data_IF_337016286065
#
_entry.id   IF_337016286065
#
_cell.length_a   1.000
_cell.length_b   1.000
_cell.length_c   1.000
_cell.angle_alpha   90.00
_cell.angle_beta   90.00
_cell.angle_gamma   90.00
#
_symmetry.space_group_name_H-M   'P 1'
#
loop_
_entity.id
_entity.type
_entity.pdbx_description
1 polymer ?
#
# COMPACT_ATOMS: atom_id res chain seq x y z
N UNK A 1 -30.58 -54.38 -20.84
CA UNK A 1 -30.26 -53.68 -21.64
C UNK A 1 -29.54 -52.36 -21.92
N UNK A 2 -27.87 -52.55 -21.75
CA UNK A 2 -27.09 -52.34 -23.16
C UNK A 2 -26.75 -50.97 -23.00
N UNK A 3 -25.86 -49.98 -22.99
CA UNK A 3 -24.41 -51.00 -22.88
C UNK A 3 -23.15 -49.08 -22.58
N UNK A 4 -22.32 -49.78 -22.13
CA UNK A 4 -21.32 -48.53 -22.15
C UNK A 4 -20.70 -48.69 -23.70
N UNK A 5 -19.60 -47.51 -23.96
CA UNK A 5 -18.66 -47.38 -24.62
C UNK A 5 -18.10 -48.25 -25.24
N UNK A 6 -17.97 -48.43 -26.88
CA UNK A 6 -16.47 -47.61 -26.86
C UNK A 6 -16.05 -47.09 -28.18
N UNK A 7 -15.24 -46.21 -28.54
CA UNK A 7 -14.14 -46.03 -28.81
C UNK A 7 -13.97 -46.82 -30.10
N UNK A 8 -14.08 -46.15 -31.77
CA UNK A 8 -13.08 -46.68 -32.66
C UNK A 8 -12.97 -45.88 -33.26
N UNK A 9 -11.80 -45.09 -33.44
CA UNK A 9 -11.24 -44.08 -34.52
C UNK A 9 -9.64 -45.24 -34.56
N UNK A 10 -9.60 -45.34 -36.20
CA UNK A 10 -8.33 -44.46 -36.28
C UNK A 10 -8.63 -44.50 -38.56
N UNK A 11 -7.52 -44.28 -39.12
CA UNK A 11 -6.50 -43.74 -38.76
C UNK A 11 -5.90 -42.35 -39.79
N UNK A 12 -4.95 -41.90 -39.31
CA UNK A 12 -4.35 -40.58 -39.73
C UNK A 12 -3.39 -41.07 -41.09
N UNK A 13 -3.68 -39.99 -42.29
CA UNK A 13 -3.05 -40.45 -43.61
C UNK A 13 -3.09 -38.54 -43.97
N UNK A 14 -1.62 -38.76 -43.91
CA UNK A 14 -0.37 -38.00 -44.55
C UNK A 14 -1.27 -36.78 -45.49
N UNK A 15 -1.34 -35.63 -45.22
CA UNK A 15 -0.89 -34.39 -46.08
C UNK A 15 0.66 -34.00 -45.61
N UNK A 16 1.66 -33.93 -46.03
CA UNK A 16 2.96 -33.69 -45.87
C UNK A 16 2.82 -32.07 -46.86
N UNK A 17 3.26 -30.58 -46.46
CA UNK A 17 4.38 -29.93 -46.97
C UNK A 17 3.32 -28.74 -47.45
N UNK A 18 3.79 -27.84 -46.62
CA UNK A 18 4.17 -26.31 -47.76
C UNK A 18 4.22 -25.50 -46.00
N UNK A 19 5.21 -25.43 -45.30
CA UNK A 19 6.16 -24.20 -44.77
C UNK A 19 6.66 -23.45 -45.87
N UNK A 20 6.53 -22.50 -46.84
CA UNK A 20 7.64 -21.34 -47.49
C UNK A 20 6.33 -20.03 -47.66
N UNK A 21 6.42 -18.83 -46.61
CA UNK A 21 6.46 -17.45 -47.04
C UNK A 21 6.62 -16.66 -46.18
N UNK A 22 8.12 -16.16 -46.30
CA UNK A 22 8.41 -14.91 -45.60
C UNK A 22 7.53 -14.14 -45.61
N UNK A 23 7.11 -13.18 -44.90
CA UNK A 23 6.32 -11.39 -45.29
C UNK A 23 6.57 -10.97 -43.63
N UNK A 24 7.82 -10.44 -43.60
CA UNK A 24 8.16 -9.17 -42.40
C UNK A 24 7.64 -7.96 -43.24
N UNK A 25 6.79 -6.71 -42.74
CA UNK A 25 7.26 -5.55 -42.51
C UNK A 25 7.31 -4.91 -40.99
N UNK A 26 8.66 -4.52 -41.08
CA UNK A 26 9.57 -3.60 -41.00
C UNK A 26 8.25 -1.82 -40.85
N UNK A 27 8.64 -1.60 -39.67
CA UNK A 27 8.97 -0.39 -38.86
C UNK A 27 8.32 0.82 -39.89
N UNK A 28 7.44 1.45 -38.95
CA UNK A 28 6.69 2.84 -39.02
C UNK A 28 6.72 3.18 -37.95
N UNK A 29 7.81 4.29 -37.79
CA UNK A 29 7.72 4.98 -36.37
C UNK A 29 7.28 6.67 -36.79
N UNK A 30 5.81 6.78 -36.39
CA UNK A 30 5.30 7.76 -36.60
C UNK A 30 5.35 8.72 -35.60
N UNK A 31 6.56 9.92 -35.70
CA UNK A 31 6.78 11.49 -35.32
C UNK A 31 5.09 11.86 -35.70
N UNK A 32 4.65 12.60 -34.85
CA UNK A 32 3.80 13.32 -34.61
C UNK A 32 4.18 14.49 -33.92
N UNK A 33 5.18 15.73 -34.54
CA UNK A 33 5.54 16.67 -34.07
C UNK A 33 4.38 17.54 -34.29
N UNK A 34 3.80 18.30 -33.18
CA UNK A 34 2.13 18.79 -33.61
C UNK A 34 3.09 20.53 -32.73
N UNK A 35 2.91 21.26 -33.82
CA UNK A 35 2.96 22.56 -33.63
C UNK A 35 2.01 23.61 -33.18
N UNK A 36 1.94 23.24 -31.87
CA UNK A 36 0.81 24.35 -31.41
C UNK A 36 1.32 25.26 -31.04
N UNK A 37 1.03 26.20 -31.80
CA UNK A 37 1.15 28.00 -32.67
C UNK A 37 0.80 28.80 -30.72
N UNK A 38 1.82 29.28 -30.04
CA UNK A 38 1.67 30.47 -28.66
C UNK A 38 1.39 31.62 -29.23
N UNK A 39 -0.44 31.72 -29.70
CA UNK A 39 -1.06 33.18 -29.68
C UNK A 39 -0.92 33.98 -28.56
N UNK A 40 0.18 35.19 -28.84
CA UNK A 40 0.29 36.09 -28.01
C UNK A 40 -0.76 36.80 -27.32
N UNK A 41 -1.69 36.92 -26.32
CA UNK A 41 -2.27 37.65 -25.80
C UNK A 41 -1.70 38.77 -25.10
N UNK A 42 -1.84 40.08 -25.87
CA UNK A 42 -1.57 41.21 -25.36
C UNK A 42 -1.87 41.86 -23.99
N UNK A 43 -1.99 41.97 -22.60
CA UNK A 43 -3.17 43.02 -22.15
C UNK A 43 -2.70 44.08 -22.16
N UNK A 44 -3.39 44.93 -22.42
CA UNK A 44 -3.54 46.75 -22.47
C UNK A 44 -3.99 46.96 -21.10
N UNK A 45 -3.22 48.01 -20.11
CA UNK A 45 -3.51 48.40 -19.27
C UNK A 45 -2.70 48.91 -18.20
N UNK A 46 -2.86 49.94 -18.23
CA UNK A 46 -1.71 51.24 -17.22
C UNK A 46 -2.45 50.77 -16.15
N UNK A 47 -1.06 50.70 -15.17
CA UNK A 47 -1.02 50.60 -13.75
C UNK A 47 0.16 50.36 -12.98
N UNK A 48 0.60 51.48 -12.24
CA UNK A 48 1.79 51.61 -12.06
C UNK A 48 2.03 50.24 -10.75
N UNK A 49 3.29 49.81 -10.70
CA UNK A 49 3.17 48.35 -9.87
C UNK A 49 3.08 48.95 -8.34
N UNK A 50 2.18 48.78 -7.91
CA UNK A 50 1.69 48.80 -6.47
C UNK A 50 2.82 47.53 -5.61
N UNK A 51 4.37 47.89 -5.29
CA UNK A 51 5.18 47.16 -4.27
C UNK A 51 4.25 47.03 -3.13
N UNK A 52 4.04 45.45 -3.02
CA UNK A 52 3.51 44.86 -1.49
C UNK A 52 4.69 45.25 -1.05
N UNK A 53 4.30 45.52 0.64
CA UNK A 53 5.32 45.64 1.35
C UNK A 53 6.60 44.52 1.80
N UNK A 54 7.70 44.62 2.04
CA UNK A 54 9.00 43.41 1.89
C UNK A 54 8.15 42.54 2.45
N UNK A 55 7.95 41.47 1.43
CA UNK A 55 7.17 40.24 1.56
C UNK A 55 8.30 39.46 3.01
N UNK A 56 7.66 38.87 3.74
CA UNK A 56 7.69 37.83 4.81
C UNK A 56 7.92 36.66 3.68
N UNK A 57 9.17 35.80 3.98
CA UNK A 57 9.28 34.93 2.56
C UNK A 57 8.09 34.29 2.90
N UNK A 58 7.39 33.79 2.09
CA UNK A 58 6.16 32.67 1.58
C UNK A 58 7.22 31.39 2.58
N UNK A 59 6.36 30.79 3.18
CA UNK A 59 6.57 29.38 3.86
C UNK A 59 6.56 28.41 2.98
N UNK A 60 8.07 28.09 3.03
CA UNK A 60 8.24 26.86 1.77
C UNK A 60 7.50 26.05 2.34
N UNK A 61 6.70 25.23 1.37
CA UNK A 61 6.24 23.98 1.55
C UNK A 61 6.73 22.71 1.84
N UNK A 62 8.00 23.03 1.31
CA UNK A 62 8.85 22.10 0.72
C UNK A 62 9.46 21.64 2.51
N UNK A 63 9.34 22.28 3.74
CA UNK A 63 9.56 22.40 5.01
C UNK A 63 8.24 21.83 6.11
N UNK A 64 7.60 21.78 5.77
CA UNK A 64 6.19 20.81 6.08
C UNK A 64 5.83 19.21 5.58
N UNK A 65 5.72 18.68 6.87
CA UNK A 65 5.71 17.19 6.26
C UNK A 65 5.81 16.09 7.55
N UNK A 66 5.88 14.78 7.61
CA UNK A 66 5.80 14.25 8.32
C UNK A 66 7.35 13.08 7.87
N UNK A 67 8.25 12.87 8.71
CA UNK A 67 9.35 12.12 8.39
C UNK A 67 9.13 11.29 9.15
N UNK A 68 9.18 9.85 8.20
CA UNK A 68 8.90 8.61 9.32
C UNK A 68 10.34 8.27 9.49
N UNK A 69 10.07 8.48 11.17
CA UNK A 69 11.16 7.95 11.86
C UNK A 69 10.30 6.43 12.78
N UNK A 70 10.63 5.41 12.39
CA UNK A 70 10.23 4.13 12.61
C UNK A 70 11.53 3.71 13.72
N UNK A 71 11.16 2.95 14.61
CA UNK A 71 11.89 2.55 16.04
C UNK A 71 12.46 3.18 16.63
N UNK A 72 11.89 4.79 16.76
CA UNK A 72 12.33 5.63 17.27
C UNK A 72 11.59 5.68 18.92
N UNK A 73 12.55 5.66 19.69
CA UNK A 73 11.87 5.75 21.27
C UNK A 73 11.45 7.35 21.09
N UNK A 74 10.19 7.66 21.65
CA UNK A 74 9.52 8.65 22.31
C UNK A 74 10.30 9.08 23.96
N UNK A 75 11.06 10.53 23.95
CA UNK A 75 11.17 10.32 25.27
C UNK A 75 9.97 10.37 26.31
N UNK A 76 10.08 9.39 26.98
CA UNK A 76 8.65 9.07 27.69
C UNK A 76 8.71 10.67 29.51
N UNK A 77 9.61 11.25 29.57
CA UNK A 77 9.62 12.26 30.36
C UNK A 77 9.08 13.44 29.51
N UNK A 78 8.84 13.91 28.30
CA UNK A 78 8.31 14.94 27.98
C UNK A 78 6.89 14.81 29.07
N UNK A 79 6.80 16.72 29.00
CA UNK A 79 5.88 16.84 30.24
C UNK A 79 4.54 17.58 29.54
N UNK A 80 3.49 17.36 29.96
CA UNK A 80 2.38 17.87 29.15
C UNK A 80 1.13 18.11 30.15
N UNK A 81 -0.04 18.81 30.01
CA UNK A 81 -1.04 18.57 30.82
C UNK A 81 -2.28 18.10 30.05
N UNK A 82 -2.81 16.72 30.77
CA UNK A 82 -4.16 16.12 30.20
C UNK A 82 -5.15 17.07 30.49
N UNK A 83 -6.45 16.03 29.82
CA UNK A 83 -7.92 16.95 29.73
C UNK A 83 -8.65 16.91 30.89
N UNK A 84 -7.38 16.23 32.22
CA UNK A 84 -8.59 16.85 33.47
C UNK A 84 -7.60 17.76 33.96
N UNK A 85 -6.24 18.58 33.25
CA UNK A 85 -5.40 19.73 33.75
C UNK A 85 -3.88 19.37 34.73
N UNK A 86 -3.87 17.92 34.88
CA UNK A 86 -3.05 17.20 35.70
C UNK A 86 -1.90 17.39 34.43
N UNK A 87 -0.38 17.72 35.52
CA UNK A 87 0.91 17.86 35.22
C UNK A 87 1.46 16.45 34.68
N UNK A 88 1.42 15.52 33.63
CA UNK A 88 1.66 14.50 33.64
C UNK A 88 3.25 14.17 32.29
N UNK A 89 3.54 13.14 32.47
CA UNK A 89 4.83 12.72 31.63
C UNK A 89 4.08 11.74 30.45
N UNK A 90 4.53 12.19 29.36
CA UNK A 90 3.97 10.70 28.34
C UNK A 90 4.31 9.06 28.42
N UNK A 91 5.31 8.86 29.80
CA UNK A 91 5.60 7.68 29.96
C UNK A 91 4.51 7.08 30.92
N UNK A 92 3.36 7.78 30.70
CA UNK A 92 2.16 7.17 31.56
C UNK A 92 1.34 6.85 30.92
N UNK A 93 1.30 7.01 29.25
CA UNK A 93 0.78 6.22 28.12
C UNK A 93 1.48 5.54 27.47
N UNK A 94 2.78 5.12 27.79
CA UNK A 94 3.89 4.49 27.01
C UNK A 94 4.34 3.28 28.18
N UNK A 95 3.51 2.66 28.97
CA UNK A 95 3.93 1.32 30.25
C UNK A 95 2.98 0.80 30.36
N UNK A 96 1.91 0.41 29.37
CA UNK A 96 0.38 -0.03 29.81
C UNK A 96 0.37 -0.82 29.42
N UNK A 97 1.46 -2.11 29.16
CA UNK A 97 1.37 -3.15 28.00
C UNK A 97 0.71 -3.17 27.00
N UNK A 98 0.07 -1.84 26.60
CA UNK A 98 -0.88 -1.83 25.48
C UNK A 98 -0.25 -1.20 24.07
N UNK A 99 -0.66 -0.87 22.85
CA UNK A 99 0.17 -0.13 21.57
C UNK A 99 -0.93 0.87 21.93
N UNK A 100 0.15 2.24 21.44
CA UNK A 100 -0.56 3.84 21.66
C UNK A 100 -1.06 3.87 20.26
N UNK A 101 -2.45 4.53 19.62
CA UNK A 101 -2.82 5.09 18.58
C UNK A 101 -2.57 6.47 19.13
N UNK A 102 -1.37 7.81 18.36
CA UNK A 102 -0.92 8.66 18.84
C UNK A 102 -0.90 9.53 17.41
N UNK A 103 -1.63 10.59 17.64
CA UNK A 103 -1.79 11.83 16.56
C UNK A 103 -1.17 13.10 17.01
N UNK A 104 -0.81 13.92 16.31
CA UNK A 104 -0.55 15.56 16.69
C UNK A 104 -1.33 16.60 16.17
N UNK A 105 -2.22 17.01 16.54
CA UNK A 105 -3.39 18.37 16.39
C UNK A 105 -2.71 19.51 16.88
N UNK A 106 -3.99 20.38 16.24
CA UNK A 106 -4.16 21.11 17.39
C UNK A 106 -5.86 21.47 17.13
N UNK A 107 -6.38 21.68 18.20
CA UNK A 107 -7.68 21.42 18.65
C UNK A 107 -8.54 22.66 18.18
N UNK A 108 -8.48 23.97 17.89
CA UNK A 108 -8.79 24.71 17.71
C UNK A 108 -8.93 24.86 16.01
N UNK A 109 -8.14 23.86 15.19
CA UNK A 109 -7.98 23.76 14.20
C UNK A 109 -9.38 23.89 12.98
N UNK A 110 -9.69 24.73 12.47
CA UNK A 110 -11.01 24.71 11.82
C UNK A 110 -11.35 23.95 10.12
N UNK A 111 -10.12 23.61 10.13
CA UNK A 111 -9.81 22.55 8.67
C UNK A 111 -9.00 21.12 9.15
N UNK A 112 -7.89 20.56 9.27
CA UNK A 112 -7.25 19.33 8.61
C UNK A 112 -7.16 18.98 10.00
N UNK A 113 -7.02 19.36 10.77
CA UNK A 113 -6.66 18.46 12.12
C UNK A 113 -8.24 18.34 12.55
N UNK A 114 -9.17 18.77 12.29
CA UNK A 114 -10.84 18.05 12.57
C UNK A 114 -10.85 17.01 11.36
N UNK A 115 -10.39 16.95 10.45
CA UNK A 115 -10.44 16.31 9.17
C UNK A 115 -9.92 14.73 9.58
N UNK A 116 -8.30 15.13 10.28
CA UNK A 116 -8.05 13.88 10.72
C UNK A 116 -8.40 12.85 12.38
N UNK A 117 -9.32 14.16 12.87
CA UNK A 117 -9.56 12.90 13.93
C UNK A 117 -10.96 12.60 13.77
N UNK A 118 -11.64 13.34 13.08
CA UNK A 118 -12.81 12.52 12.67
C UNK A 118 -12.59 11.14 12.09
N UNK A 119 -11.73 11.11 10.72
CA UNK A 119 -11.35 10.02 9.84
C UNK A 119 -11.16 8.83 10.91
N UNK A 120 -10.00 9.16 11.94
CA UNK A 120 -9.35 8.35 12.71
C UNK A 120 -10.55 7.85 13.71
N UNK A 121 -11.92 8.91 14.19
CA UNK A 121 -12.75 8.41 14.95
C UNK A 121 -13.61 6.95 13.92
N UNK A 122 -13.73 7.64 12.74
CA UNK A 122 -14.70 6.92 11.94
C UNK A 122 -14.03 5.22 11.08
N UNK A 123 -12.29 5.27 11.21
CA UNK A 123 -11.87 4.00 10.90
C UNK A 123 -11.90 3.15 12.37
N UNK A 124 -11.81 3.86 13.42
CA UNK A 124 -12.21 2.99 14.61
C UNK A 124 -13.62 2.32 15.00
N UNK A 125 -14.31 2.87 14.44
CA UNK A 125 -15.77 2.29 14.66
C UNK A 125 -15.61 0.73 14.27
N UNK A 126 -15.10 0.21 13.41
CA UNK A 126 -15.68 -0.75 12.97
C UNK A 126 -14.16 -1.57 13.45
N UNK A 127 -13.44 -1.36 13.91
CA UNK A 127 -12.59 -2.10 14.63
C UNK A 127 -12.57 -2.58 15.98
N UNK A 128 -12.93 -3.71 16.53
CA UNK A 128 -12.97 -5.09 17.36
C UNK A 128 -12.46 -4.48 18.81
N UNK A 129 -10.94 -3.96 18.75
CA UNK A 129 -10.28 -3.43 19.57
C UNK A 129 -10.57 -2.39 20.50
N UNK A 130 -11.08 -2.20 21.83
CA UNK A 130 -11.64 -0.68 22.88
C UNK A 130 -10.17 0.15 23.15
N UNK A 131 -10.07 1.39 22.92
CA UNK A 131 -9.43 2.33 23.85
C UNK A 131 -9.61 1.76 25.42
N UNK A 132 -8.94 1.92 25.85
CA UNK A 132 -8.09 1.51 27.58
C UNK A 132 -8.14 0.17 28.06
N UNK A 133 -8.48 -0.81 26.94
CA UNK A 133 -8.71 -2.04 27.11
C UNK A 133 -7.58 -2.73 26.57
N UNK A 134 -7.50 -2.23 25.12
CA UNK A 134 -7.00 -2.94 24.06
C UNK A 134 -5.96 -2.29 23.60
N UNK A 135 -5.92 -0.77 23.57
CA UNK A 135 -5.07 0.25 22.91
C UNK A 135 -5.31 1.88 24.18
N UNK A 136 -3.88 2.11 23.49
CA UNK A 136 -4.47 4.02 24.16
C UNK A 136 -4.76 4.63 23.22
N UNK A 137 -5.39 6.05 23.00
CA UNK A 137 -5.85 6.66 22.18
C UNK A 137 -4.80 7.90 22.97
N UNK A 138 -4.06 8.67 22.32
CA UNK A 138 -2.89 9.97 22.56
C UNK A 138 -3.02 11.25 21.62
N UNK A 139 -3.90 11.79 21.78
CA UNK A 139 -4.09 13.37 21.01
C UNK A 139 -3.31 14.19 21.35
N UNK A 140 -1.58 14.95 21.11
CA UNK A 140 -1.13 15.81 21.48
C UNK A 140 -1.47 17.63 20.38
N UNK A 141 -1.60 18.32 21.26
CA UNK A 141 -2.03 19.54 20.44
C UNK A 141 -0.03 20.14 20.73
N UNK A 142 0.16 20.66 19.62
CA UNK A 142 1.43 21.87 18.82
C UNK A 142 1.15 22.84 18.84
N UNK A 143 -0.29 23.35 19.23
CA UNK A 143 -0.30 24.64 19.19
C UNK A 143 -0.21 25.24 21.27
N UNK A 144 0.93 25.33 21.36
CA UNK A 144 1.58 25.87 22.70
C UNK A 144 0.37 26.99 23.42
N UNK A 145 -0.04 27.81 22.49
CA UNK A 145 -1.33 28.31 23.23
C UNK A 145 -2.82 28.06 23.28
N UNK A 146 -2.98 26.30 23.23
CA UNK A 146 -3.96 25.58 23.46
C UNK A 146 -4.19 25.48 25.11
N UNK A 147 -5.19 25.49 25.92
CA UNK A 147 -5.30 25.18 26.95
C UNK A 147 -6.23 23.71 27.36
N UNK A 148 -6.01 23.21 28.71
CA UNK A 148 -6.81 22.08 29.40
C UNK A 148 -8.46 22.25 28.69
N UNK A 149 -8.93 23.14 29.02
CA UNK A 149 -10.54 23.14 28.16
C UNK A 149 -10.62 22.99 27.02
N UNK A 150 -10.16 23.30 26.42
CA UNK A 150 -10.14 22.96 25.06
C UNK A 150 -9.74 21.21 24.58
N UNK A 151 -8.77 20.87 25.05
CA UNK A 151 -8.45 19.31 25.41
C UNK A 151 -9.70 18.50 26.04
N UNK A 152 -9.90 18.78 26.71
CA UNK A 152 -11.21 18.36 27.59
C UNK A 152 -12.53 18.34 26.49
N UNK A 153 -12.92 19.63 25.95
CA UNK A 153 -14.07 20.12 25.06
C UNK A 153 -13.84 18.76 23.74
N UNK A 154 -12.64 18.84 23.29
CA UNK A 154 -12.49 17.47 22.72
C UNK A 154 -12.60 16.25 22.73
N UNK A 155 -11.77 16.03 24.06
CA UNK A 155 -12.06 14.43 24.25
C UNK A 155 -13.38 14.14 24.52
N UNK A 156 -14.87 15.07 24.92
CA UNK A 156 -16.06 15.01 24.96
C UNK A 156 -16.77 14.71 23.50
N UNK A 157 -16.50 15.79 23.01
CA UNK A 157 -16.78 15.55 21.51
C UNK A 157 -16.56 14.01 20.80
N UNK A 158 -15.42 13.94 20.96
CA UNK A 158 -15.01 12.40 20.21
C UNK A 158 -15.13 10.89 20.44
N UNK A 159 -15.69 10.99 21.89
CA UNK A 159 -15.63 9.99 22.65
C UNK A 159 -17.26 9.86 22.57
N UNK A 160 -17.87 10.63 22.31
CA UNK A 160 -19.22 10.72 22.41
C UNK A 160 -20.01 10.39 20.93
N UNK A 161 -18.79 10.70 20.18
CA UNK A 161 -19.32 10.27 18.13
C UNK A 161 -18.50 9.16 18.36
N UNK A 162 -17.43 8.46 19.38
CA UNK A 162 -17.15 6.83 18.96
C UNK A 162 -18.13 5.86 19.67
N UNK A 163 -18.93 6.27 20.82
CA UNK A 163 -20.50 5.17 20.85
C UNK A 163 -20.23 4.03 21.46
N UNK A 164 -19.04 4.00 22.21
CA UNK A 164 -18.77 2.77 23.03
C UNK A 164 -18.54 3.09 24.52
N UNK A 165 -20.00 3.22 25.18
CA UNK A 165 -19.45 3.83 26.59
C UNK A 165 -18.45 2.92 27.42
N UNK A 166 -17.78 3.26 28.40
CA UNK A 166 -16.48 2.70 28.68
C UNK A 166 -15.37 2.40 28.18
N UNK A 167 -15.36 3.24 27.01
CA UNK A 167 -13.91 3.41 26.63
C UNK A 167 -12.86 4.94 26.76
N UNK A 168 -13.53 6.02 27.60
CA UNK A 168 -13.60 7.40 27.64
C UNK A 168 -11.89 7.46 28.72
N UNK A 169 -12.25 6.51 29.34
CA UNK A 169 -10.46 6.33 29.80
C UNK A 169 -9.29 6.49 28.94
N UNK A 170 -9.66 5.31 27.79
CA UNK A 170 -8.58 5.10 26.69
C UNK A 170 -8.60 6.47 25.85
N UNK A 171 -8.74 7.33 25.91
CA UNK A 171 -8.44 8.78 25.49
C UNK A 171 -7.93 9.69 25.98
N UNK A 172 -6.83 10.37 25.79
CA UNK A 172 -5.83 11.16 26.23
C UNK A 172 -5.35 12.05 25.76
N UNK A 173 -6.11 13.69 25.57
CA UNK A 173 -5.79 14.71 25.07
C UNK A 173 -5.07 15.47 25.57
N UNK A 174 -4.14 15.92 25.25
CA UNK A 174 -3.13 16.76 25.86
C UNK A 174 -2.29 18.27 25.00
N UNK A 175 -2.04 18.75 26.28
CA UNK A 175 -1.46 20.12 25.52
C UNK A 175 -0.15 20.32 26.14
N UNK A 176 0.61 21.21 25.94
CA UNK A 176 1.95 21.40 26.35
C UNK A 176 2.82 22.85 26.29
N UNK A 177 3.97 22.93 26.47
CA UNK A 177 4.69 24.16 26.46
C UNK A 177 5.15 24.28 24.74
N UNK A 178 6.00 24.97 24.50
CA UNK A 178 6.29 24.77 22.83
C UNK A 178 7.58 24.40 22.77
N UNK A 179 8.41 24.25 24.20
CA UNK A 179 10.00 22.93 24.26
C UNK A 179 9.69 21.76 24.47
N UNK A 180 8.84 21.44 25.00
CA UNK A 180 8.04 19.74 24.62
C UNK A 180 7.27 19.35 23.74
N UNK A 181 6.71 20.45 22.78
CA UNK A 181 6.04 20.15 21.68
C UNK A 181 7.13 19.98 20.89
N UNK A 182 7.91 21.16 20.62
CA UNK A 182 9.14 20.88 19.74
C UNK A 182 9.54 19.64 19.90
N UNK A 183 10.12 18.83 20.98
CA UNK A 183 11.00 18.08 20.91
C UNK A 183 9.93 16.45 20.95
N UNK A 184 8.97 17.14 20.67
CA UNK A 184 8.22 15.48 20.90
C UNK A 184 8.04 15.36 18.89
N UNK A 185 7.60 16.73 18.22
CA UNK A 185 7.22 16.70 17.07
C UNK A 185 8.23 16.34 16.27
N UNK A 186 10.06 17.00 16.55
CA UNK A 186 10.92 16.40 16.33
C UNK A 186 11.48 15.07 16.25
N UNK A 187 11.02 14.34 17.65
CA UNK A 187 11.23 12.92 17.70
C UNK A 187 10.50 12.18 16.68
N UNK A 188 9.24 12.54 16.61
CA UNK A 188 8.49 12.09 15.73
C UNK A 188 8.87 12.33 13.91
N UNK A 189 9.12 12.99 13.89
CA UNK A 189 9.52 13.46 12.35
C UNK A 189 8.70 14.17 12.17
N UNK A 190 7.51 15.03 12.89
CA UNK A 190 6.48 16.19 12.28
C UNK A 190 6.72 17.65 12.16
N UNK A 191 7.33 17.77 10.45
CA UNK A 191 7.03 19.08 10.43
C UNK A 191 6.25 20.25 10.55
N UNK A 192 6.20 21.14 10.78
CA UNK A 192 5.35 22.10 10.79
C UNK A 192 5.48 23.67 10.63
N UNK A 193 4.21 24.88 10.19
CA UNK A 193 5.10 25.90 10.03
C UNK A 193 3.74 27.32 10.26
N UNK A 194 4.11 27.94 11.23
CA UNK A 194 3.09 29.03 11.03
C UNK A 194 3.22 29.81 10.04
N UNK A 195 1.69 30.09 9.34
CA UNK A 195 1.21 30.68 7.96
C UNK A 195 0.42 32.14 8.63
N UNK A 196 1.64 33.49 9.05
CA UNK A 196 0.84 34.66 9.27
C UNK A 196 -0.13 35.38 8.73
N UNK A 197 -0.64 34.70 6.98
CA UNK A 197 -1.79 35.69 6.14
C UNK A 197 -2.87 35.11 6.77
N UNK A 198 -2.77 33.56 7.32
CA UNK A 198 -4.26 32.81 7.49
C UNK A 198 -4.30 32.70 9.12
N UNK A 199 -3.16 33.29 9.77
CA UNK A 199 -3.01 33.02 11.26
C UNK A 199 -3.37 31.53 11.82
N UNK A 200 -2.26 30.47 11.09
CA UNK A 200 -2.50 29.03 11.06
C UNK A 200 -1.85 28.40 10.92
N UNK A 201 -1.46 26.84 11.23
CA UNK A 201 -0.57 26.27 11.27
C UNK A 201 -0.82 25.63 10.07
N UNK A 202 0.04 25.33 9.16
CA UNK A 202 0.55 24.21 7.83
C UNK A 202 1.08 23.28 8.58
N UNK A 203 1.06 21.73 8.33
CA UNK A 203 1.34 20.42 8.72
C UNK A 203 0.34 19.56 8.08
N UNK A 204 0.98 18.78 8.05
CA UNK A 204 0.99 17.31 7.04
C UNK A 204 -0.46 16.90 8.00
N UNK A 205 -1.33 16.13 7.58
CA UNK A 205 -2.22 14.75 8.42
C UNK A 205 -1.87 13.96 8.54
N UNK A 206 -1.59 13.07 9.69
CA UNK A 206 -1.33 11.33 9.72
C UNK A 206 -1.80 10.76 11.17
N UNK A 207 -1.71 9.70 10.89
CA UNK A 207 -1.37 8.73 12.56
C UNK A 207 -0.29 8.26 12.93
N UNK A 208 0.18 8.29 13.63
CA UNK A 208 1.26 6.89 14.15
C UNK A 208 0.77 5.85 15.25
N UNK A 209 1.07 5.12 15.06
CA UNK A 209 0.67 3.52 16.14
C UNK A 209 2.84 3.46 17.10
N UNK A 210 2.21 3.49 18.20
CA UNK A 210 3.82 2.76 19.15
C UNK A 210 3.25 1.58 19.21
N UNK A 211 4.57 1.30 20.00
CA UNK A 211 4.31 -0.19 21.22
C UNK A 211 4.34 0.40 22.18
N UNK A 212 4.27 -0.66 23.28
CA UNK A 212 3.68 -0.47 24.19
C UNK A 212 4.93 0.23 25.32
N UNK A 213 6.40 0.11 24.62
CA UNK A 213 7.26 0.78 25.01
C UNK A 213 7.17 2.12 24.82
N UNK A 214 6.67 2.68 23.66
CA UNK A 214 6.66 4.21 23.30
C UNK A 214 7.67 4.16 22.30
N UNK A 215 7.66 3.15 21.36
CA UNK A 215 8.55 3.10 20.05
C UNK A 215 7.41 3.32 18.97
N UNK A 216 7.75 4.00 17.85
CA UNK A 216 7.27 4.46 16.27
C UNK A 216 7.33 2.86 15.51
N UNK A 217 5.90 2.00 15.70
CA UNK A 217 5.61 0.77 14.82
C UNK A 217 5.37 1.43 13.33
N UNK A 218 4.53 1.93 13.49
CA UNK A 218 3.77 2.73 11.91
C UNK A 218 3.19 4.08 11.94
N UNK A 219 3.19 4.27 10.92
CA UNK A 219 2.75 5.85 10.32
C UNK A 219 1.49 5.54 9.13
N UNK A 220 0.54 6.38 9.52
CA UNK A 220 -0.46 6.44 8.21
C UNK A 220 -0.63 8.19 8.04
N UNK A 221 -0.29 8.61 6.76
CA UNK A 221 -0.68 9.61 6.01
C UNK A 221 -1.52 9.76 5.78
N UNK A 222 -2.12 11.60 5.48
CA UNK A 222 -3.14 11.60 5.15
C UNK A 222 -4.24 11.71 5.96
N UNK A 223 -5.42 11.35 5.43
CA UNK A 223 -6.78 11.45 6.12
C UNK A 223 -7.69 9.96 5.79
N UNK A 224 -6.79 9.20 4.94
CA UNK A 224 -8.12 8.10 4.82
C UNK A 224 -6.97 6.97 5.21
N UNK A 225 -8.15 6.58 6.63
CA UNK A 225 -7.49 5.32 7.18
C UNK A 225 -8.18 3.68 7.11
N UNK A 226 -7.48 2.83 6.82
CA UNK A 226 -8.15 1.64 6.39
C UNK A 226 -8.46 0.72 8.16
N UNK A 227 -9.56 0.96 8.34
CA UNK A 227 -9.76 0.25 9.89
C UNK A 227 -8.99 -1.55 9.69
N UNK A 228 -8.73 -1.89 8.86
CA UNK A 228 -8.58 -3.30 8.49
C UNK A 228 -6.69 -3.14 9.03
N UNK A 229 -6.29 -1.94 8.38
CA UNK A 229 -4.76 -1.69 8.89
C UNK A 229 -4.42 -1.27 9.56
N UNK A 230 -5.53 -0.55 10.47
CA UNK A 230 -5.76 -0.14 12.06
C UNK A 230 -5.34 -1.09 13.16
N UNK A 231 -6.40 -1.77 12.45
CA UNK A 231 -6.49 -2.92 13.90
C UNK A 231 -5.15 -3.70 13.79
N UNK A 232 -4.82 -3.83 12.35
CA UNK A 232 -3.46 -4.57 12.23
C UNK A 232 -2.21 -4.25 12.49
N UNK A 233 -1.99 -2.68 12.46
CA UNK A 233 -1.02 -1.98 13.17
C UNK A 233 -0.75 -2.47 14.67
N UNK A 234 -2.19 -1.96 15.28
CA UNK A 234 -2.36 -2.39 16.98
C UNK A 234 -2.03 -3.34 17.33
N UNK A 235 -2.19 -4.45 16.57
CA UNK A 235 -1.94 -6.07 17.18
C UNK A 235 -0.39 -6.41 16.95
N UNK A 236 0.57 -5.64 15.61
CA UNK A 236 1.64 -5.84 15.70
C UNK A 236 2.68 -5.11 16.76
N UNK A 237 1.98 -3.56 17.01
CA UNK A 237 2.69 -2.56 17.57
C UNK A 237 2.55 -3.64 19.12
N UNK A 238 1.40 -3.91 19.47
CA UNK A 238 1.20 -4.44 20.70
C UNK A 238 2.22 -6.07 21.08
N UNK A 239 2.63 -6.62 20.08
CA UNK A 239 3.75 -7.28 19.87
C UNK A 239 4.98 -7.12 19.65
N UNK A 240 4.96 -5.74 20.10
CA UNK A 240 6.57 -4.85 19.91
C UNK A 240 7.28 -4.97 18.32
N UNK A 241 6.40 -5.57 17.67
CA UNK A 241 6.80 -5.16 15.59
C UNK A 241 6.82 -3.99 15.39
N UNK A 242 7.89 -3.58 14.96
CA UNK A 242 8.23 -2.26 14.18
C UNK A 242 8.03 -2.66 12.46
N UNK A 243 7.14 -1.78 11.93
CA UNK A 243 6.87 -1.90 10.70
C UNK A 243 7.99 -1.65 9.79
N UNK A 244 7.94 -2.41 8.56
CA UNK A 244 8.99 -2.29 7.63
C UNK A 244 8.88 -0.93 6.58
N UNK A 245 9.88 -0.63 6.00
CA UNK A 245 10.00 0.25 4.78
C UNK A 245 9.79 -0.14 3.63
N UNK A 246 9.63 -1.60 3.52
CA UNK A 246 9.34 -1.96 2.28
C UNK A 246 7.35 -2.08 2.30
N UNK A 247 6.90 -1.84 3.04
CA UNK A 247 5.24 -1.24 3.24
C UNK A 247 5.01 0.12 2.40
N UNK A 248 6.78 1.01 2.56
CA UNK A 248 6.13 1.57 1.48
C UNK A 248 6.55 1.87 0.20
N UNK A 249 6.86 0.76 0.07
CA UNK A 249 7.31 0.39 -1.43
C UNK A 249 5.70 -0.10 -2.18
N UNK A 250 4.97 -0.87 -1.67
CA UNK A 250 3.73 -0.92 -1.86
C UNK A 250 2.58 0.42 -2.25
N UNK A 251 3.10 1.77 -0.93
CA UNK A 251 2.78 2.81 -1.08
C UNK A 251 3.17 3.46 -2.62
N UNK A 252 4.65 3.21 -2.95
CA UNK A 252 5.05 3.78 -4.20
C UNK A 252 4.38 3.32 -5.44
N UNK A 253 3.64 1.94 -5.47
CA UNK A 253 2.15 1.60 -6.40
C UNK A 253 1.14 2.11 -6.63
N UNK A 254 0.64 2.87 -5.36
CA UNK A 254 -0.66 3.27 -5.16
C UNK A 254 -0.37 4.76 -4.75
N UNK A 255 0.68 6.07 -4.31
CA UNK A 255 0.42 7.14 -4.30
C UNK A 255 0.84 7.98 -5.95
N UNK A 256 -0.81 8.08 -6.09
CA UNK A 256 -1.07 8.94 -6.81
C UNK A 256 -0.83 10.58 -6.11
N UNK A 257 0.20 11.65 -6.67
CA UNK A 257 0.15 12.83 -6.27
C UNK A 257 -0.23 13.33 -7.23
N UNK A 258 -1.75 14.41 -6.99
CA UNK A 258 -2.32 15.25 -8.07
C UNK A 258 -2.02 16.56 -8.26
N UNK A 259 -0.55 16.63 -8.01
CA UNK A 259 -0.03 18.34 -7.86
C UNK A 259 1.57 18.44 -8.98
N UNK A 260 1.64 16.83 -9.12
CA UNK A 260 3.59 17.55 -9.69
C UNK A 260 3.34 16.33 -10.96
N UNK A 261 2.34 14.85 -10.83
CA UNK A 261 2.17 14.54 -12.36
C UNK A 261 4.04 13.66 -12.41
N UNK A 262 5.09 13.94 -11.39
CA UNK A 262 6.35 13.80 -11.86
C UNK A 262 6.95 12.06 -11.46
N UNK A 263 5.93 11.65 -9.92
CA UNK A 263 6.11 10.56 -9.23
C UNK A 263 5.72 9.47 -10.38
N UNK A 264 4.32 9.08 -11.10
CA UNK A 264 3.63 7.99 -11.89
C UNK A 264 4.46 8.12 -13.14
N UNK A 265 5.22 8.90 -13.76
CA UNK A 265 6.01 8.46 -15.21
C UNK A 265 7.16 8.10 -14.75
N UNK A 266 7.86 7.88 -13.26
CA UNK A 266 9.37 7.25 -13.45
C UNK A 266 8.90 5.80 -13.23
N UNK A 267 8.05 5.93 -12.19
CA UNK A 267 7.57 4.36 -11.62
C UNK A 267 6.79 3.47 -12.86
N UNK A 268 6.03 3.88 -13.58
CA UNK A 268 5.68 3.39 -14.85
C UNK A 268 6.79 3.60 -15.75
N UNK A 269 7.85 4.03 -16.17
CA UNK A 269 8.96 3.92 -16.78
C UNK A 269 9.87 2.24 -16.31
N UNK A 270 10.12 2.46 -14.83
CA UNK A 270 10.55 1.34 -14.66
C UNK A 270 9.91 -0.10 -14.49
N UNK A 271 8.70 -0.06 -14.60
CA UNK A 271 7.92 -0.79 -14.82
C UNK A 271 7.33 -1.86 -16.40
N UNK A 272 7.49 -0.57 -17.33
CA UNK A 272 7.73 -0.68 -18.37
C UNK A 272 8.79 -1.16 -18.68
N UNK A 273 10.19 -0.89 -18.26
CA UNK A 273 11.42 -1.47 -18.61
C UNK A 273 11.53 -3.01 -18.09
N UNK A 274 11.13 -2.99 -16.88
CA UNK A 274 11.06 -4.60 -15.83
C UNK A 274 10.27 -5.14 -16.83
N UNK A 275 9.24 -5.01 -17.64
CA UNK A 275 8.32 -6.09 -18.26
C UNK A 275 8.56 -6.22 -19.46
N UNK A 276 9.53 -5.24 -20.51
CA UNK A 276 10.42 -5.29 -21.28
C UNK A 276 11.32 -6.47 -21.36
N UNK A 277 12.00 -6.16 -19.84
CA UNK A 277 13.51 -6.99 -20.23
C UNK A 277 12.87 -8.67 -19.70
N UNK A 278 11.99 -8.57 -18.93
CA UNK A 278 10.73 -10.11 -18.64
C UNK A 278 10.37 -10.29 -20.33
N UNK A 279 9.54 -9.71 -20.89
CA UNK A 279 9.16 -10.64 -22.26
C UNK A 279 10.91 -11.07 -23.22
N UNK A 280 11.51 -10.06 -23.18
CA UNK A 280 12.93 -10.34 -24.07
C UNK A 280 13.62 -11.48 -23.25
N UNK A 281 13.22 -11.51 -22.06
CA UNK A 281 14.20 -13.08 -21.52
C UNK A 281 13.39 -14.41 -21.32
N UNK A 282 12.55 -14.51 -21.71
CA UNK A 282 11.47 -15.39 -21.96
C UNK A 282 11.38 -15.56 -23.57
N UNK A 283 11.50 -14.64 -24.54
CA UNK A 283 11.19 -14.68 -26.14
C UNK A 283 12.55 -15.20 -26.32
N UNK A 284 13.77 -14.60 -25.52
CA UNK A 284 15.28 -15.20 -25.32
C UNK A 284 15.71 -16.71 -24.94
N UNK A 285 14.64 -17.04 -24.02
CA UNK A 285 14.64 -18.39 -23.99
C UNK A 285 13.88 -19.34 -24.33
N UNK A 286 13.03 -19.24 -25.29
CA UNK A 286 11.97 -19.99 -26.07
C UNK A 286 12.92 -19.96 -27.39
N UNK A 287 13.75 -19.05 -27.41
CA UNK A 287 14.27 -19.43 -29.26
C UNK A 287 15.72 -19.89 -28.62
N UNK A 288 16.15 -20.06 -27.82
CA UNK A 288 17.28 -20.61 -27.60
C UNK A 288 16.76 -22.33 -27.64
N UNK A 289 15.59 -22.29 -26.80
CA UNK A 289 15.06 -24.10 -26.49
C UNK A 289 14.83 -24.43 -27.91
N UNK A 290 14.46 -24.01 -28.83
CA UNK A 290 13.71 -24.05 -30.07
C UNK A 290 15.03 -24.35 -31.42
N UNK A 291 15.86 -23.30 -30.82
CA UNK A 291 17.00 -23.31 -31.81
C UNK A 291 18.00 -25.01 -31.11
N UNK A 292 17.64 -25.25 -30.18
CA UNK A 292 18.40 -26.01 -29.41
C UNK A 292 17.81 -27.81 -29.97
N UNK A 293 16.39 -27.74 -29.92
CA UNK A 293 15.45 -28.75 -30.43
C UNK A 293 15.83 -29.17 -31.98
N UNK A 294 16.11 -27.60 -32.85
CA UNK A 294 15.85 -28.07 -34.34
C UNK A 294 17.58 -28.79 -34.48
N UNK A 295 18.65 -28.31 -33.42
CA UNK A 295 19.72 -28.84 -33.87
C UNK A 295 20.05 -30.33 -33.33
N UNK A 296 19.16 -31.31 -32.88
CA UNK A 296 19.00 -32.75 -32.41
C UNK A 296 19.16 -33.04 -33.32
N UNK A 297 20.08 -33.98 -33.90
CA UNK A 297 19.74 -34.78 -35.10
C UNK A 297 18.78 -36.22 -34.80
N UNK A 298 18.32 -36.46 -35.42
CA UNK A 298 16.96 -37.23 -35.22
C UNK A 298 17.80 -39.30 -35.09
N UNK A 299 17.53 -39.14 -33.95
CA UNK A 299 18.08 -40.70 -33.63
C UNK A 299 17.65 -41.58 -34.76
N UNK A 300 18.03 -42.30 -35.57
CA UNK A 300 17.44 -43.63 -36.35
C UNK A 300 16.99 -44.28 -35.44
N UNK A 301 15.61 -44.50 -36.05
CA UNK A 301 15.08 -45.72 -35.19
C UNK A 301 15.58 -47.11 -35.08
N UNK A 302 16.18 -47.42 -34.26
CA UNK A 302 16.82 -48.92 -33.90
C UNK A 302 16.47 -49.72 -34.84
N UNK A 303 16.83 -50.61 -35.13
CA UNK A 303 16.28 -51.90 -36.38
C UNK A 303 16.14 -52.81 -34.90
N UNK A 304 14.46 -52.84 -35.12
CA UNK A 304 13.85 -54.25 -34.12
C UNK A 304 15.05 -55.29 -34.62
N UNK A 305 15.54 -56.27 -33.64
CA UNK A 305 15.76 -57.51 -34.07
C UNK A 305 14.71 -58.38 -34.05
N UNK A 306 14.52 -59.10 -35.39
CA UNK A 306 13.81 -60.50 -35.42
C UNK A 306 13.36 -61.12 -33.93
N UNK A 307 12.81 -61.55 -32.94
CA UNK A 307 12.75 -62.54 -32.18
C UNK A 307 12.64 -64.08 -33.08
N UNK A 308 13.29 -64.72 -33.02
CA UNK A 308 13.54 -65.95 -33.07
C UNK A 308 11.97 -66.60 -32.60
N UNK A 309 10.74 -66.65 -32.84
CA UNK A 309 9.55 -67.27 -32.44
C UNK A 309 9.33 -68.34 -33.36
N UNK A 310 9.55 -70.01 -33.46
CA UNK A 310 9.41 -71.11 -33.84
C UNK A 310 8.04 -71.22 -33.27
N UNK A 311 7.37 -71.84 -34.85
CA UNK A 311 6.26 -72.24 -34.57
C UNK A 311 5.95 -73.39 -34.17
N UNK A 312 5.28 -73.61 -32.87
CA UNK A 312 4.66 -74.91 -32.62
C UNK A 312 3.42 -75.29 -33.00
N UNK A 313 3.17 -76.11 -33.77
CA UNK A 313 1.98 -76.85 -34.33
C UNK A 313 0.42 -76.75 -33.86
N UNK A 314 -0.46 -76.82 -34.54
CA UNK A 314 -1.54 -77.21 -34.32
C UNK A 314 -2.33 -78.11 -33.04
N UNK A 315 -3.41 -77.85 -32.64
CA UNK A 315 -4.49 -79.01 -32.24
C UNK A 315 -5.64 -78.07 -32.66
N UNK A 316 -6.82 -78.97 -33.63
CA UNK A 316 -7.94 -78.85 -33.48
C UNK A 316 -8.80 -78.83 -32.89
N UNK A 317 -10.16 -78.63 -32.90
CA UNK A 317 -11.18 -78.52 -32.69
C UNK A 317 -12.42 -79.15 -31.62
N UNK A 318 -13.61 -78.98 -31.47
CA UNK A 318 -14.13 -78.18 -31.99
C UNK A 318 -15.27 -77.94 -31.19
N UNK A 319 -16.48 -76.79 -31.96
CA UNK A 319 -17.63 -76.14 -31.22
C UNK A 319 -18.55 -77.40 -30.19
N UNK A 320 -19.06 -76.33 -29.22
CA UNK A 320 -20.44 -76.77 -28.57
C UNK A 320 -21.02 -75.83 -28.31
N UNK A 321 -22.50 -75.58 -28.97
CA UNK A 321 -23.63 -74.99 -28.75
C UNK A 321 -23.70 -74.38 -27.35
N UNK A 322 -24.86 -73.52 -27.10
CA UNK A 322 -25.69 -73.13 -26.20
C UNK A 322 -25.09 -72.50 -24.92
N UNK A 323 -26.14 -71.93 -24.20
CA UNK A 323 -26.98 -71.46 -24.19
C UNK A 323 -27.58 -70.66 -23.05
N UNK A 324 -28.83 -69.98 -22.49
CA UNK A 324 -29.27 -69.69 -20.76
C UNK A 324 -28.98 -68.02 -20.76
N UNK A 325 -30.42 -67.46 -20.97
CA UNK A 325 -30.57 -66.37 -20.34
C UNK A 325 -30.48 -66.94 -18.74
N UNK A 326 -30.02 -65.39 -17.64
CA UNK A 326 -30.84 -65.49 -16.59
C UNK A 326 -30.35 -64.56 -15.36
N UNK A 327 -30.09 -63.11 -15.09
CA UNK A 327 -30.38 -62.44 -13.92
C UNK A 327 -29.98 -62.73 -12.67
N UNK A 328 -29.74 -61.41 -12.29
CA UNK A 328 -29.50 -60.90 -11.04
C UNK A 328 -29.06 -59.61 -10.98
#
# INVERSE_FOLDING_TARGET
MTSRNPTTLPPLARFRRAFSRLAIPALAMGLFAGAASAQSLKPAGDGSPILPPPSAKPVSTADVGIDQKLNTQIPGDLVFRDDAGEIVTLSKYFQTNKPVLFTLVYYGCPRLCTTVLNEMNKALMPVELNPGKDFEIVVVSFDPREGTDLAYKKKQEYTKFYRRPGTEAGWHFLTGDEANIKKLTETVGFRYAWDEKHQQFIHAGGLMVLTPDGKTSKYFYGVDYVPRDIRLSLVEAGQGKIGSLSDQVLLFCFQYDPHSGKYSLAVLNIVKVGGILTVLGLGTFVVMNLRKDRRRVPVPPQAVEPSNDEPSDAVASPERSGDGTSEK
#
